data_IF_047285803138
#
_entry.id   IF_047285803138
#
_cell.length_a   1.000
_cell.length_b   1.000
_cell.length_c   1.000
_cell.angle_alpha   90.00
_cell.angle_beta   90.00
_cell.angle_gamma   90.00
#
_symmetry.space_group_name_H-M   'P 1'
#
loop_
_entity.id
_entity.type
_entity.pdbx_description
1 polymer ?
#
# COMPACT_ATOMS: atom_id res chain seq x y z
N UNK A 1 7.80 -21.33 -16.14
CA UNK A 1 6.89 -22.15 -17.19
C UNK A 1 5.47 -22.62 -16.13
N UNK A 2 4.50 -22.38 -15.95
CA UNK A 2 3.56 -22.64 -14.93
C UNK A 2 2.92 -23.98 -15.21
N UNK A 3 3.06 -24.53 -13.90
CA UNK A 3 2.67 -26.16 -14.00
C UNK A 3 1.47 -26.66 -14.30
N UNK A 4 0.23 -25.92 -14.02
CA UNK A 4 -1.14 -26.14 -14.59
C UNK A 4 -1.19 -25.89 -16.19
N UNK A 5 -0.59 -24.71 -16.59
CA UNK A 5 -0.59 -24.70 -17.87
C UNK A 5 -0.44 -26.17 -19.22
N UNK A 6 0.81 -26.93 -18.45
CA UNK A 6 1.23 -27.99 -19.13
C UNK A 6 0.39 -29.24 -19.36
N UNK A 7 -1.05 -29.16 -17.61
CA UNK A 7 -1.70 -30.29 -17.87
C UNK A 7 -3.28 -30.08 -17.90
N UNK A 8 -3.54 -28.54 -18.33
CA UNK A 8 -4.81 -27.98 -17.87
C UNK A 8 -4.80 -26.83 -18.74
N UNK A 9 -6.34 -27.23 -19.47
CA UNK A 9 -6.78 -26.03 -20.21
C UNK A 9 -8.24 -25.85 -20.01
N UNK A 10 -8.59 -24.89 -20.24
CA UNK A 10 -9.93 -23.98 -19.92
C UNK A 10 -10.00 -22.16 -19.87
N UNK A 11 -10.84 -21.90 -20.63
CA UNK A 11 -11.14 -20.72 -21.07
C UNK A 11 -10.47 -19.29 -20.03
N UNK A 12 -10.09 -19.52 -18.87
CA UNK A 12 -9.65 -19.03 -17.93
C UNK A 12 -8.46 -19.02 -17.26
N UNK A 13 -8.18 -20.33 -17.01
CA UNK A 13 -6.84 -21.01 -16.37
C UNK A 13 -6.18 -20.11 -15.55
N UNK A 14 -5.26 -19.05 -16.26
CA UNK A 14 -4.58 -17.80 -16.09
C UNK A 14 -5.40 -16.74 -14.73
N UNK A 15 -6.75 -16.55 -15.07
CA UNK A 15 -7.43 -15.75 -13.89
C UNK A 15 -7.62 -16.78 -12.72
N UNK A 16 -7.75 -17.69 -12.97
CA UNK A 16 -8.73 -19.39 -12.04
C UNK A 16 -7.38 -19.41 -11.32
N UNK A 17 -6.04 -19.16 -11.37
CA UNK A 17 -4.74 -19.45 -10.64
C UNK A 17 -4.04 -18.77 -9.86
N UNK A 18 -4.79 -17.05 -10.64
CA UNK A 18 -4.52 -15.94 -10.33
C UNK A 18 -5.54 -15.78 -9.28
N UNK A 19 -6.77 -16.53 -9.06
CA UNK A 19 -7.37 -15.88 -8.04
C UNK A 19 -7.24 -16.85 -6.75
N UNK A 20 -6.57 -17.89 -6.82
CA UNK A 20 -6.53 -19.05 -6.02
C UNK A 20 -5.06 -18.73 -5.14
N UNK A 21 -4.48 -17.83 -6.13
CA UNK A 21 -2.86 -17.75 -5.27
C UNK A 21 -3.23 -16.62 -4.52
N UNK A 22 -3.98 -15.44 -4.90
CA UNK A 22 -4.55 -14.45 -4.26
C UNK A 22 -5.22 -14.73 -3.07
N UNK A 23 -6.31 -16.11 -2.98
CA UNK A 23 -7.00 -16.28 -1.52
C UNK A 23 -6.40 -17.27 -1.06
N UNK A 24 -5.54 -17.69 -1.05
CA UNK A 24 -4.87 -19.28 -0.81
C UNK A 24 -4.00 -18.42 0.82
N UNK A 25 -4.39 -18.77 2.45
CA UNK A 25 -3.64 -18.44 2.96
C UNK A 25 -2.35 -18.71 3.32
N UNK A 26 -1.62 -19.92 2.68
CA UNK A 26 -0.69 -20.19 2.75
C UNK A 26 0.89 -19.51 1.93
N UNK A 27 -0.08 -18.86 0.59
CA UNK A 27 0.52 -18.26 -0.52
C UNK A 27 0.43 -16.77 0.11
N UNK A 28 -0.49 -16.16 0.76
CA UNK A 28 -0.31 -14.61 1.35
C UNK A 28 0.67 -14.29 2.25
N UNK A 29 0.21 -15.64 3.49
CA UNK A 29 1.09 -15.56 4.26
C UNK A 29 3.42 -15.26 3.47
N UNK A 30 3.16 -16.49 2.63
CA UNK A 30 4.19 -16.23 1.87
C UNK A 30 4.44 -15.09 1.49
N UNK A 31 3.55 -13.90 0.88
CA UNK A 31 3.75 -13.17 0.29
C UNK A 31 3.74 -11.83 1.06
N UNK A 32 4.01 -12.03 2.53
CA UNK A 32 4.15 -10.65 3.25
C UNK A 32 5.52 -10.28 2.82
N UNK A 33 5.45 -8.69 2.81
CA UNK A 33 6.12 -8.20 1.53
C UNK A 33 7.46 -8.34 1.67
N UNK A 34 8.50 -7.99 0.78
CA UNK A 34 9.94 -7.80 0.91
C UNK A 34 9.84 -6.68 1.43
N UNK A 35 9.32 -6.15 2.65
CA UNK A 35 9.03 -4.36 3.24
C UNK A 35 10.49 -4.50 3.15
N UNK A 36 10.68 -3.45 2.25
CA UNK A 36 12.30 -2.57 2.15
C UNK A 36 12.50 -2.10 4.01
N UNK A 37 12.88 -2.89 4.86
CA UNK A 37 13.29 -2.19 5.74
C UNK A 37 14.06 -1.47 5.90
N UNK A 38 14.11 -0.15 5.77
CA UNK A 38 15.32 0.88 5.77
C UNK A 38 16.18 -0.12 7.13
N UNK A 39 17.01 0.11 6.75
CA UNK A 39 18.11 -0.05 8.15
C UNK A 39 18.01 0.51 8.86
N UNK A 40 17.67 0.64 9.93
CA UNK A 40 17.70 1.70 11.19
C UNK A 40 18.66 2.42 10.90
N UNK A 41 18.71 3.42 11.19
CA UNK A 41 20.25 4.69 11.03
C UNK A 41 20.77 4.68 12.44
N UNK A 42 22.03 4.10 12.44
CA UNK A 42 22.60 4.66 13.90
C UNK A 42 22.12 5.81 13.97
N UNK A 43 21.84 5.83 14.89
CA UNK A 43 21.83 7.66 15.60
C UNK A 43 22.50 7.35 16.72
N UNK A 44 23.85 8.72 16.61
CA UNK A 44 24.92 8.68 17.37
C UNK A 44 24.56 9.32 18.97
N UNK A 45 24.26 8.26 19.73
CA UNK A 45 24.05 8.67 21.23
C UNK A 45 25.05 9.56 21.21
N UNK A 46 24.49 10.96 22.30
CA UNK A 46 25.66 12.12 22.47
C UNK A 46 26.39 11.34 23.63
N UNK A 47 27.92 11.30 23.59
CA UNK A 47 28.97 10.24 24.42
C UNK A 47 29.46 11.64 25.39
N UNK A 48 27.88 12.10 26.05
CA UNK A 48 28.27 13.39 27.10
C UNK A 48 26.80 14.26 27.31
N UNK A 49 26.93 14.96 28.56
CA UNK A 49 26.02 15.88 28.51
C UNK A 49 26.18 17.23 27.84
N UNK A 50 25.58 17.22 26.40
CA UNK A 50 25.10 17.86 25.45
C UNK A 50 23.80 18.51 26.35
N UNK A 51 23.95 20.26 25.97
CA UNK A 51 22.72 21.00 26.61
C UNK A 51 21.36 20.42 25.71
N UNK A 52 20.27 20.66 25.92
CA UNK A 52 18.63 19.97 25.64
C UNK A 52 18.84 20.68 24.47
N UNK A 53 19.21 22.09 24.18
CA UNK A 53 18.98 22.86 22.57
C UNK A 53 19.85 21.91 21.90
N UNK A 54 21.15 21.19 21.88
CA UNK A 54 21.86 20.62 20.92
C UNK A 54 21.47 19.60 20.41
N UNK A 55 21.11 18.60 21.88
CA UNK A 55 20.25 17.32 21.38
C UNK A 55 19.23 17.42 19.81
N UNK A 56 18.39 19.06 20.50
CA UNK A 56 17.02 18.94 19.49
C UNK A 56 17.66 19.28 18.23
N UNK A 57 19.01 20.36 18.04
CA UNK A 57 19.08 20.45 16.91
C UNK A 57 19.44 19.71 15.95
N UNK A 58 20.00 18.43 17.07
CA UNK A 58 21.18 17.47 15.64
C UNK A 58 20.25 16.79 15.71
N UNK A 59 18.68 16.87 16.58
CA UNK A 59 17.39 15.24 15.83
C UNK A 59 17.16 16.22 14.85
N UNK A 60 16.72 17.01 14.55
CA UNK A 60 15.81 17.54 13.92
C UNK A 60 16.74 18.02 12.32
N UNK A 61 18.18 17.87 12.26
CA UNK A 61 18.94 17.86 11.20
C UNK A 61 19.11 16.45 10.73
N UNK A 62 18.93 15.40 11.70
CA UNK A 62 19.26 13.64 11.38
C UNK A 62 17.60 13.63 10.47
N UNK A 63 16.80 14.13 11.21
CA UNK A 63 15.37 13.40 10.39
C UNK A 63 15.00 14.26 9.53
N UNK A 64 15.64 15.45 9.07
CA UNK A 64 15.53 16.20 7.64
C UNK A 64 16.14 15.56 6.66
N UNK A 65 17.47 14.26 7.30
CA UNK A 65 18.06 14.05 6.03
C UNK A 65 17.56 12.24 5.82
N UNK A 66 16.98 11.80 6.54
CA UNK A 66 15.73 10.43 6.60
C UNK A 66 14.50 10.89 5.43
N UNK A 67 14.89 10.61 4.01
CA UNK A 67 14.04 10.29 2.95
C UNK A 67 13.73 9.07 2.87
N UNK A 68 12.58 8.91 2.12
CA UNK A 68 12.08 7.69 1.83
C UNK A 68 13.00 7.29 0.99
N UNK A 69 13.06 6.06 0.44
CA UNK A 69 14.10 5.18 0.01
C UNK A 69 13.93 5.01 -1.12
N UNK A 70 13.83 5.60 -2.68
CA UNK A 70 13.51 5.43 -4.17
C UNK A 70 12.82 4.47 -4.09
N UNK A 71 11.65 4.11 -4.30
CA UNK A 71 10.89 2.34 -4.55
C UNK A 71 10.98 2.23 -6.45
N UNK A 72 11.43 1.52 -6.98
CA UNK A 72 11.13 0.74 -8.38
C UNK A 72 9.89 0.89 -8.40
N UNK A 73 9.74 2.06 -9.85
CA UNK A 73 8.34 2.59 -9.78
C UNK A 73 7.93 1.91 -11.57
N UNK A 74 7.09 0.85 -11.22
CA UNK A 74 6.62 0.52 -12.07
C UNK A 74 5.09 0.93 -12.74
N UNK A 75 4.77 1.70 -12.12
CA UNK A 75 3.54 2.25 -12.35
C UNK A 75 3.60 3.90 -13.19
N UNK A 76 4.15 3.97 -14.56
CA UNK A 76 3.75 5.03 -15.16
C UNK A 76 2.80 5.53 -15.37
N UNK A 77 1.48 5.06 -14.07
CA UNK A 77 0.25 5.72 -14.81
C UNK A 77 -0.13 5.66 -13.00
N UNK A 78 0.04 7.16 -12.45
CA UNK A 78 -0.30 7.23 -11.17
C UNK A 78 -1.48 6.96 -10.32
N UNK A 79 -2.41 6.14 -10.70
CA UNK A 79 -3.40 5.32 -10.05
C UNK A 79 -4.12 4.47 -11.02
N UNK A 80 -4.16 3.29 -11.14
CA UNK A 80 -5.78 2.02 -11.54
C UNK A 80 -6.76 2.89 -11.49
N UNK A 81 -7.38 3.39 -12.84
CA UNK A 81 -8.83 3.92 -12.92
C UNK A 81 -9.63 2.62 -13.64
N UNK A 82 -10.81 2.07 -12.80
CA UNK A 82 -11.75 1.40 -13.64
C UNK A 82 -12.92 2.04 -15.01
N UNK A 83 -12.72 1.46 -15.80
CA UNK A 83 -13.40 2.02 -17.34
C UNK A 83 -14.40 2.48 -16.89
N UNK A 84 -15.58 1.76 -15.97
CA UNK A 84 -16.93 1.75 -15.44
C UNK A 84 -17.18 2.75 -14.20
N UNK A 85 -15.95 3.41 -14.06
CA UNK A 85 -15.94 4.32 -12.29
C UNK A 85 -16.65 5.58 -12.99
N UNK A 86 -16.50 5.95 -14.82
CA UNK A 86 -17.44 7.33 -14.97
C UNK A 86 -18.78 7.29 -15.11
N UNK A 87 -19.74 5.65 -15.23
CA UNK A 87 -20.88 5.63 -15.33
C UNK A 87 -21.88 4.60 -13.64
N UNK A 88 -20.60 4.62 -12.88
CA UNK A 88 -20.96 3.85 -11.42
C UNK A 88 -22.36 4.82 -11.01
N UNK A 89 -23.42 4.10 -10.31
CA UNK A 89 -24.70 4.41 -9.82
C UNK A 89 -24.42 5.15 -8.41
N UNK A 90 -23.11 4.15 -8.18
CA UNK A 90 -23.04 4.25 -6.28
C UNK A 90 -21.35 4.35 -6.30
N UNK A 91 -21.18 4.88 -4.63
CA UNK A 91 -19.65 5.11 -4.25
C UNK A 91 -19.91 5.27 -3.14
N UNK A 92 -18.83 4.24 -2.68
CA UNK A 92 -18.07 4.05 -1.22
C UNK A 92 -17.50 4.91 -0.83
N UNK A 93 -17.25 5.89 0.33
CA UNK A 93 -16.59 6.70 0.90
C UNK A 93 -16.01 6.73 1.86
N UNK A 94 -14.76 6.41 2.11
CA UNK A 94 -13.53 6.54 2.62
C UNK A 94 -13.42 6.71 4.14
N UNK A 95 -13.61 6.08 5.40
CA UNK A 95 -13.19 6.95 6.46
C UNK A 95 -11.76 6.79 6.76
N UNK A 96 -11.38 7.95 6.78
CA UNK A 96 -9.64 7.98 7.02
C UNK A 96 -9.51 8.66 8.98
N UNK A 97 -10.04 8.37 9.46
CA UNK A 97 -10.04 8.57 10.90
C UNK A 97 -9.08 7.57 11.39
N UNK A 98 -8.57 7.67 12.50
CA UNK A 98 -7.94 6.98 13.51
C UNK A 98 -9.37 5.61 14.16
N UNK A 99 -9.04 4.64 13.22
CA UNK A 99 -9.93 3.36 13.47
C UNK A 99 -10.09 2.73 14.72
N UNK A 100 -11.27 2.42 15.87
CA UNK A 100 -11.62 1.30 16.53
C UNK A 100 -11.45 0.09 15.72
N UNK A 101 -11.06 -0.97 16.29
CA UNK A 101 -10.29 -2.73 15.59
C UNK A 101 -12.17 -2.88 15.04
N UNK A 102 -12.64 -3.61 14.14
CA UNK A 102 -13.52 -4.01 13.41
C UNK A 102 -14.32 -3.42 12.38
N UNK A 103 -14.34 -2.25 12.34
CA UNK A 103 -14.96 -1.22 11.30
C UNK A 103 -15.05 -1.55 10.25
N UNK A 104 -15.90 -1.52 9.17
CA UNK A 104 -15.47 -1.06 8.10
C UNK A 104 -15.24 -0.02 7.47
N UNK A 105 -13.89 -0.02 6.45
CA UNK A 105 -13.22 1.19 5.82
C UNK A 105 -14.24 2.53 5.13
N UNK A 106 -15.01 1.47 4.67
CA UNK A 106 -16.17 2.44 3.83
C UNK A 106 -17.16 2.70 4.00
N UNK A 107 -17.96 3.83 3.81
CA UNK A 107 -19.53 3.98 4.51
C UNK A 107 -20.22 3.93 2.56
N UNK A 108 -21.22 3.47 2.83
CA UNK A 108 -22.32 3.42 1.60
C UNK A 108 -22.77 2.59 1.31
N UNK A 109 -23.37 1.57 0.13
CA UNK A 109 -23.17 2.65 -1.22
C UNK A 109 -24.33 3.41 -0.90
N UNK A 110 -23.93 5.19 -1.59
CA UNK A 110 -24.52 6.49 -1.56
C UNK A 110 -24.61 6.66 -3.21
N UNK A 111 -25.78 6.91 -3.64
CA UNK A 111 -25.52 6.97 -4.64
C UNK A 111 -25.05 8.28 -5.31
N UNK A 112 -24.86 8.30 -6.42
CA UNK A 112 -23.89 9.26 -7.36
C UNK A 112 -25.16 10.46 -8.48
N UNK A 113 -25.13 11.74 -7.72
CA UNK A 113 -26.19 12.48 -7.55
C UNK A 113 -25.28 13.29 -9.18
N UNK A 114 -24.33 14.00 -8.80
CA UNK A 114 -23.52 14.90 -10.07
C UNK A 114 -22.12 14.49 -10.10
N UNK A 115 -21.45 14.08 -11.45
CA UNK A 115 -20.07 14.44 -11.62
C UNK A 115 -19.15 15.59 -11.82
N UNK A 116 -18.27 15.75 -11.32
CA UNK A 116 -17.42 17.23 -12.68
C UNK A 116 -16.71 16.30 -13.63
N UNK A 117 -16.90 17.14 -14.82
CA UNK A 117 -15.93 17.00 -15.60
C UNK A 117 -14.47 17.57 -15.19
N UNK A 118 -13.76 15.92 -15.67
CA UNK A 118 -12.39 16.14 -15.42
C UNK A 118 -11.54 16.67 -16.00
#
# INVERSE_FOLDING_TARGET
MDPVRRRYIWKSLRKDCAIWCKTCISCQKSKIDRHTKSPIGKYPLPSGPKSYQEFLTTLHEHFREIQPKQTSDHSGRLFFVHKDLSDASHAFVRQDMVKRTLRQPYNGPFKVLARKPT
#
